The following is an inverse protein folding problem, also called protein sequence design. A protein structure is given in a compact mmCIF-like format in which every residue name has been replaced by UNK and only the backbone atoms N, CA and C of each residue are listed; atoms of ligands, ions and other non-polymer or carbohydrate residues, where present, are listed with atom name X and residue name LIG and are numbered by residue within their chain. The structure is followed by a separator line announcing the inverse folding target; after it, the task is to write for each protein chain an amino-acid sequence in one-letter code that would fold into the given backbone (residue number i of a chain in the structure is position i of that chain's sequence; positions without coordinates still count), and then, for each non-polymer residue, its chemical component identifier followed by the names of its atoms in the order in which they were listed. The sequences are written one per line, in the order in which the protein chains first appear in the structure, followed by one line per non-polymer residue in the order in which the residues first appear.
data_IF_968648405880
#
_entry.id   IF_968648405880
#
_cell.length_a   1.000
_cell.length_b   1.000
_cell.length_c   1.000
_cell.angle_alpha   90.00
_cell.angle_beta   90.00
_cell.angle_gamma   90.00
#
_symmetry.space_group_name_H-M   'P 1'
#
loop_
_entity.id
_entity.type
_entity.pdbx_description
1 polymer ?
#
# COMPACT_ATOMS: atom_id res chain seq x y z
N UNK A 1 23.07 17.62 20.62
CA UNK A 1 24.34 16.82 19.95
C UNK A 1 23.39 15.97 18.83
N UNK A 2 23.99 16.34 17.39
CA UNK A 2 23.61 15.29 16.71
C UNK A 2 23.86 13.90 16.94
N UNK A 3 23.58 12.93 16.89
CA UNK A 3 23.46 11.54 17.49
C UNK A 3 25.13 10.92 16.32
N UNK A 4 25.74 10.49 16.99
CA UNK A 4 26.92 10.03 15.85
C UNK A 4 26.47 8.69 15.18
N UNK A 5 26.62 8.84 13.82
CA UNK A 5 26.31 7.74 12.72
C UNK A 5 26.43 6.14 13.49
N UNK A 6 25.80 5.35 13.42
CA UNK A 6 25.53 4.19 14.14
C UNK A 6 26.87 3.19 13.37
N UNK A 7 27.59 2.54 14.27
CA UNK A 7 28.75 1.30 13.78
C UNK A 7 28.22 0.11 13.58
N UNK A 8 27.15 -0.16 14.57
CA UNK A 8 26.46 -1.81 14.68
C UNK A 8 24.57 -1.51 14.26
N UNK A 9 23.96 -2.49 14.12
CA UNK A 9 22.74 -2.49 14.64
C UNK A 9 22.27 -4.15 15.01
N UNK A 10 21.66 -4.33 15.45
CA UNK A 10 21.13 -6.02 15.14
C UNK A 10 20.30 -6.23 14.01
N UNK A 11 19.66 -4.74 13.17
CA UNK A 11 18.67 -5.43 11.81
C UNK A 11 18.85 -3.86 11.47
N UNK A 12 18.89 -4.16 10.16
CA UNK A 12 18.76 -2.68 9.31
C UNK A 12 17.95 -3.07 7.87
N UNK A 13 17.41 -2.03 8.19
CA UNK A 13 16.00 -2.11 6.93
C UNK A 13 16.22 -1.18 6.12
N UNK A 14 16.96 -1.81 4.77
CA UNK A 14 16.87 -0.63 3.71
C UNK A 14 15.67 0.00 2.95
N UNK A 15 15.33 0.55 3.02
CA UNK A 15 13.66 1.50 2.52
C UNK A 15 13.11 1.50 3.69
N UNK A 16 13.34 2.23 4.57
CA UNK A 16 12.29 2.51 5.75
C UNK A 16 11.39 3.48 5.64
N UNK A 17 11.51 4.49 4.77
CA UNK A 17 10.55 5.55 4.31
C UNK A 17 9.38 4.83 3.64
N UNK A 18 9.07 4.11 3.36
CA UNK A 18 7.46 3.09 2.76
C UNK A 18 6.95 2.27 3.57
N UNK A 19 6.36 2.16 3.17
CA UNK A 19 5.08 1.31 4.14
C UNK A 19 5.42 -0.02 4.83
N UNK A 20 6.56 -0.91 3.62
CA UNK A 20 6.92 -2.02 3.86
C UNK A 20 7.69 -1.94 4.88
N UNK A 21 9.16 -1.38 4.55
CA UNK A 21 9.82 -0.96 5.97
C UNK A 21 9.25 -0.23 6.71
N UNK A 22 8.48 0.35 7.01
CA UNK A 22 7.92 1.21 8.14
C UNK A 22 7.02 -0.06 8.97
N UNK A 23 6.36 -0.62 8.32
CA UNK A 23 5.77 -2.03 9.56
C UNK A 23 6.05 -3.02 9.78
N UNK A 24 7.94 -3.28 9.13
CA UNK A 24 8.23 -4.22 9.68
C UNK A 24 9.03 -3.28 10.66
N UNK A 25 9.83 -2.56 10.64
CA UNK A 25 9.98 -1.85 11.59
C UNK A 25 9.14 -1.81 12.90
N UNK A 26 7.97 -1.36 12.70
CA UNK A 26 7.28 -0.63 13.60
C UNK A 26 6.64 -2.60 14.73
N UNK A 27 6.31 -3.65 13.79
CA UNK A 27 5.69 -5.07 14.19
C UNK A 27 7.38 -5.91 15.09
N UNK A 28 8.63 -5.10 14.23
CA UNK A 28 9.72 -5.73 14.98
C UNK A 28 10.11 -5.14 16.30
N UNK A 29 9.94 -3.71 16.59
CA UNK A 29 9.81 -3.17 17.96
C UNK A 29 8.18 -3.12 18.67
N UNK A 30 7.24 -3.75 18.36
CA UNK A 30 6.26 -4.36 19.05
C UNK A 30 6.61 -5.93 20.15
N UNK A 31 7.51 -6.66 18.38
CA UNK A 31 7.52 -8.00 19.20
C UNK A 31 8.84 -7.96 19.96
N UNK A 32 9.66 -6.65 20.58
CA UNK A 32 10.93 -6.25 21.46
C UNK A 32 11.70 -6.41 20.96
N UNK A 33 12.10 -6.24 19.58
CA UNK A 33 12.81 -6.21 18.74
C UNK A 33 13.99 -4.89 19.19
N UNK A 34 14.94 -4.27 19.76
CA UNK A 34 15.97 -3.27 19.60
C UNK A 34 16.60 -3.14 18.73
N UNK A 35 17.76 -2.12 18.94
CA UNK A 35 18.71 -1.41 17.87
C UNK A 35 18.59 -1.71 16.44
N UNK A 36 17.59 -1.14 15.96
CA UNK A 36 17.22 -1.67 14.45
C UNK A 36 17.57 -0.16 13.99
N UNK A 37 17.84 -0.30 12.47
CA UNK A 37 18.29 1.27 12.12
C UNK A 37 17.86 1.36 10.82
N UNK A 38 17.16 2.04 10.30
CA UNK A 38 16.06 2.08 9.08
C UNK A 38 17.04 3.30 8.26
N UNK A 39 17.32 2.51 6.84
CA UNK A 39 17.80 3.94 5.77
C UNK A 39 17.15 4.10 5.14
N UNK A 40 16.40 5.69 4.30
CA UNK A 40 16.27 5.79 3.65
C UNK A 40 16.86 6.44 2.52
N UNK A 41 16.79 6.60 1.17
CA UNK A 41 17.39 7.14 0.05
C UNK A 41 16.74 8.29 -0.23
N UNK A 42 15.09 8.48 -0.02
CA UNK A 42 14.47 9.95 0.18
C UNK A 42 15.11 10.77 0.70
N UNK A 43 15.26 11.97 0.96
CA UNK A 43 15.84 13.01 1.62
C UNK A 43 14.73 13.49 3.34
N UNK A 44 13.33 12.66 2.73
CA UNK A 44 12.54 12.83 3.80
C UNK A 44 12.22 11.43 4.02
N UNK A 45 11.46 11.16 5.34
CA UNK A 45 10.88 9.85 5.63
C UNK A 45 9.38 10.45 6.42
N UNK A 46 8.21 9.44 6.01
CA UNK A 46 8.07 9.16 4.62
C UNK A 46 8.80 9.62 3.57
N UNK A 47 8.54 8.55 2.91
CA UNK A 47 9.81 9.12 1.38
C UNK A 47 8.51 9.53 0.38
N UNK A 48 9.40 10.63 -0.26
CA UNK A 48 8.75 11.32 -1.32
C UNK A 48 8.55 10.58 -2.79
N UNK A 49 9.57 9.64 -2.73
CA UNK A 49 10.04 8.67 -3.98
C UNK A 49 9.41 7.39 -4.30
N UNK A 50 8.79 6.44 -3.54
CA UNK A 50 8.42 5.39 -4.02
C UNK A 50 7.02 5.23 -4.14
N UNK A 51 6.54 3.91 -4.23
CA UNK A 51 5.10 3.07 -4.52
C UNK A 51 3.94 3.76 -3.56
N UNK A 52 4.88 4.35 -1.97
CA UNK A 52 3.51 4.43 -0.87
C UNK A 52 3.03 5.85 -0.86
N UNK A 53 4.27 6.44 -1.53
CA UNK A 53 3.35 8.05 -2.01
C UNK A 53 2.77 8.55 -3.21
N UNK A 54 2.52 7.44 -3.94
CA UNK A 54 1.88 7.34 -5.24
C UNK A 54 0.72 6.50 -5.19
N UNK A 55 0.17 5.75 -4.15
CA UNK A 55 -0.21 4.83 -3.69
C UNK A 55 -1.70 5.40 -4.32
N UNK A 56 -2.62 4.77 -4.98
CA UNK A 56 -4.41 5.43 -4.66
C UNK A 56 -4.74 5.26 -3.16
N UNK A 57 -4.20 4.45 -2.15
CA UNK A 57 -4.71 3.95 -0.76
C UNK A 57 -6.36 2.94 -1.16
N UNK A 58 -6.50 2.52 -1.78
CA UNK A 58 -7.73 1.70 -1.89
C UNK A 58 -7.32 0.61 -1.08
N UNK A 59 -8.54 -0.46 -0.03
CA UNK A 59 -8.71 -1.37 0.50
C UNK A 59 -9.54 -2.21 0.42
N UNK A 60 -9.60 -3.11 -0.49
CA UNK A 60 -10.82 -4.13 -0.86
C UNK A 60 -10.47 -5.37 -0.04
N UNK A 61 -11.38 -6.36 0.47
CA UNK A 61 -11.25 -7.17 1.51
C UNK A 61 -11.07 -8.46 0.88
N UNK A 62 -11.78 -8.72 -0.54
CA UNK A 62 -11.98 -9.80 -0.83
C UNK A 62 -10.60 -9.93 -2.18
N UNK A 63 -10.16 -11.38 -1.72
CA UNK A 63 -9.02 -12.00 -2.81
C UNK A 63 -9.90 -13.26 -2.98
N UNK A 64 -9.24 -14.10 -3.85
CA UNK A 64 -9.34 -15.41 -4.11
C UNK A 64 -9.12 -16.71 -3.35
N UNK A 65 -8.12 -16.17 -2.47
CA UNK A 65 -7.50 -16.98 -1.46
C UNK A 65 -7.38 -16.94 0.07
N UNK A 66 -7.67 -17.72 0.69
CA UNK A 66 -7.69 -17.42 2.40
C UNK A 66 -6.14 -16.37 2.70
N UNK A 67 -5.38 -16.97 2.45
CA UNK A 67 -4.39 -15.95 2.85
C UNK A 67 -4.47 -14.53 2.55
N UNK A 68 -4.66 -14.31 1.39
CA UNK A 68 -5.12 -12.50 1.00
C UNK A 68 -6.36 -12.18 1.53
N UNK A 69 -7.45 -12.63 2.10
CA UNK A 69 -8.38 -12.11 2.68
C UNK A 69 -7.80 -12.07 4.18
N UNK A 70 -7.12 -13.10 4.37
CA UNK A 70 -6.72 -12.72 6.13
C UNK A 70 -5.93 -11.89 6.23
N UNK A 71 -5.02 -11.37 5.12
CA UNK A 71 -4.18 -10.51 5.16
C UNK A 71 -4.29 -9.33 5.42
N UNK A 72 -5.53 -9.25 4.23
CA UNK A 72 -6.54 -7.82 3.95
C UNK A 72 -7.45 -7.72 5.50
N UNK A 73 -7.75 -8.49 5.79
CA UNK A 73 -8.86 -8.11 7.18
C UNK A 73 -8.17 -7.46 7.90
N UNK A 74 -6.67 -8.18 8.36
CA UNK A 74 -5.83 -7.94 9.32
C UNK A 74 -5.31 -6.31 9.02
N UNK A 75 -4.70 -6.01 8.13
CA UNK A 75 -4.48 -4.65 7.51
C UNK A 75 -5.22 -3.50 8.20
N UNK A 76 -6.65 -3.82 7.11
CA UNK A 76 -7.61 -2.78 7.64
C UNK A 76 -7.95 -2.53 9.12
N UNK A 77 -8.29 -4.02 9.54
CA UNK A 77 -8.47 -3.65 11.37
C UNK A 77 -7.43 -2.63 12.27
N UNK A 78 -6.49 -2.91 11.16
CA UNK A 78 -4.93 -2.04 12.00
C UNK A 78 -5.26 -0.74 11.40
N UNK A 79 -5.40 -0.39 10.42
CA UNK A 79 -5.72 1.11 9.75
C UNK A 79 -7.01 1.41 10.46
N UNK A 80 -7.93 0.48 10.96
CA UNK A 80 -9.55 1.40 11.65
C UNK A 80 -8.81 1.20 12.90
N UNK A 81 -8.29 0.64 13.21
CA UNK A 81 -8.24 1.05 14.96
C UNK A 81 -6.93 1.88 15.12
N UNK A 82 -6.52 2.78 14.30
CA UNK A 82 -5.58 3.30 14.39
C UNK A 82 -5.99 4.70 13.52
N UNK A 83 -7.30 4.83 12.90
CA UNK A 83 -7.84 6.07 12.45
C UNK A 83 -7.03 6.09 11.09
N UNK A 84 -6.94 5.28 10.36
CA UNK A 84 -6.30 5.76 8.89
C UNK A 84 -7.43 5.17 8.24
N UNK A 85 -8.52 4.80 8.48
CA UNK A 85 -9.54 3.89 7.69
C UNK A 85 -10.46 5.08 7.28
N UNK A 86 -10.82 4.70 5.71
CA UNK A 86 -12.36 5.28 5.66
C UNK A 86 -13.41 3.87 4.84
N UNK A 87 -14.11 3.70 5.72
CA UNK A 87 -14.84 2.89 4.88
C UNK A 87 -16.14 3.53 4.22
N UNK A 88 -16.01 3.36 2.77
CA UNK A 88 -16.71 3.83 2.27
C UNK A 88 -17.72 2.60 1.33
N UNK A 89 -16.83 1.60 1.00
CA UNK A 89 -16.95 0.58 0.20
C UNK A 89 -16.96 0.30 -1.42
N UNK A 90 -16.93 -0.66 -2.27
CA UNK A 90 -16.12 -0.51 -3.09
C UNK A 90 -17.04 -1.44 -3.99
N UNK A 91 -16.86 -1.38 -5.27
CA UNK A 91 -17.73 -2.05 -6.74
C UNK A 91 -16.14 -2.35 -7.33
N UNK A 92 -16.57 -3.85 -7.93
CA UNK A 92 -16.10 -4.40 -8.94
C UNK A 92 -16.92 -4.42 -10.04
N UNK A 93 -16.72 -3.70 -10.93
CA UNK A 93 -17.77 -3.95 -12.15
C UNK A 93 -17.42 -4.98 -13.42
N UNK A 94 -18.65 -5.66 -13.66
CA UNK A 94 -18.48 -6.39 -14.68
C UNK A 94 -19.27 -6.08 -16.16
N UNK A 95 -18.26 -6.05 -16.90
CA UNK A 95 -19.26 -5.85 -18.26
C UNK A 95 -20.02 -6.61 -18.92
N UNK A 96 -21.47 -6.07 -19.31
CA UNK A 96 -22.24 -6.67 -20.42
C UNK A 96 -21.59 -8.10 -21.15
N UNK A 97 -20.90 -8.28 -21.85
CA UNK A 97 -20.10 -9.24 -22.73
C UNK A 97 -19.18 -9.84 -21.96
N UNK A 98 -18.39 -9.41 -20.80
CA UNK A 98 -17.81 -10.65 -20.59
C UNK A 98 -17.46 -11.52 -19.20
N UNK A 99 -18.29 -12.54 -19.81
CA UNK A 99 -18.66 -13.65 -19.43
C UNK A 99 -17.87 -14.20 -18.01
N UNK A 100 -16.39 -14.12 -18.58
CA UNK A 100 -15.52 -14.82 -17.84
C UNK A 100 -15.23 -14.03 -16.32
N UNK A 101 -15.53 -12.75 -16.38
CA UNK A 101 -15.24 -11.96 -15.17
C UNK A 101 -16.29 -12.14 -14.72
N UNK A 102 -17.55 -12.45 -15.17
CA UNK A 102 -18.73 -12.36 -14.40
C UNK A 102 -18.70 -13.82 -13.30
N UNK A 103 -18.28 -14.44 -14.15
CA UNK A 103 -18.22 -16.14 -13.64
C UNK A 103 -16.67 -16.30 -12.57
N UNK A 104 -15.77 -15.40 -12.71
CA UNK A 104 -14.91 -14.98 -11.85
C UNK A 104 -15.39 -14.10 -10.69
N UNK A 105 -15.86 -13.36 -10.83
CA UNK A 105 -16.79 -12.37 -9.91
C UNK A 105 -18.25 -13.35 -8.51
N UNK A 106 -18.50 -14.56 -8.97
CA UNK A 106 -19.41 -15.18 -8.70
C UNK A 106 -18.42 -16.08 -7.77
N UNK A 107 -17.15 -16.40 -8.19
CA UNK A 107 -16.20 -17.35 -7.47
C UNK A 107 -15.47 -16.06 -5.94
N UNK A 108 -15.04 -15.09 -6.34
CA UNK A 108 -14.92 -14.26 -5.36
C UNK A 108 -15.87 -14.32 -4.36
N UNK A 109 -16.97 -14.23 -4.76
CA UNK A 109 -18.02 -14.08 -3.54
C UNK A 109 -18.19 -15.03 -2.98
N UNK A 110 -18.03 -16.16 -3.65
CA UNK A 110 -18.05 -17.57 -2.73
C UNK A 110 -17.44 -17.66 -1.54
N UNK A 111 -15.87 -17.32 -2.34
CA UNK A 111 -14.29 -17.54 -1.47
C UNK A 111 -14.87 -16.70 -0.45
N UNK A 112 -15.29 -15.44 -0.55
CA UNK A 112 -15.25 -14.08 0.39
C UNK A 112 -16.37 -14.61 1.48
N UNK A 113 -17.30 -14.89 0.97
CA UNK A 113 -17.91 -15.71 2.18
C UNK A 113 -18.14 -16.80 2.83
N UNK A 114 -17.08 -17.53 2.61
CA UNK A 114 -16.36 -18.91 2.98
C UNK A 114 -15.08 -18.24 4.10
N UNK A 115 -14.94 -17.34 3.86
CA UNK A 115 -13.91 -16.56 4.83
C UNK A 115 -14.13 -15.46 5.31
N UNK A 116 -15.20 -15.59 5.74
CA UNK A 116 -16.34 -14.35 6.63
C UNK A 116 -16.42 -13.07 5.57
N UNK A 117 -16.07 -12.76 4.74
CA UNK A 117 -16.18 -11.36 4.09
C UNK A 117 -17.97 -11.24 3.63
N UNK A 118 -18.53 -9.77 3.55
CA UNK A 118 -19.68 -9.47 3.33
C UNK A 118 -20.44 -9.37 1.80
N UNK A 119 -18.83 -9.75 1.30
CA UNK A 119 -19.34 -8.98 -0.20
C UNK A 119 -20.49 -10.36 -1.06
N UNK A 120 -21.18 -9.53 -1.83
CA UNK A 120 -22.29 -9.63 -2.73
C UNK A 120 -22.28 -9.37 -3.79
N UNK A 121 -23.34 -10.02 -5.18
CA UNK A 121 -23.16 -9.67 -6.32
C UNK A 121 -24.55 -8.50 -6.16
N UNK A 122 -24.36 -7.69 -7.16
CA UNK A 122 -25.54 -6.79 -6.94
C UNK A 122 -25.76 -6.53 -8.97
N UNK A 123 -26.94 -6.04 -8.94
CA UNK A 123 -27.60 -5.39 -10.01
C UNK A 123 -26.80 -4.00 -10.76
N UNK A 124 -26.95 -4.43 -12.15
CA UNK A 124 -26.52 -2.61 -12.95
C UNK A 124 -27.18 -1.45 -12.41
N UNK A 125 -28.55 -1.63 -12.08
CA UNK A 125 -29.30 -0.49 -11.22
C UNK A 125 -28.63 -0.12 -10.00
N UNK A 126 -28.63 -1.34 -9.03
CA UNK A 126 -27.75 -0.67 -7.89
C UNK A 126 -26.56 -0.42 -7.55
N UNK A 127 -25.29 -1.12 -8.68
CA UNK A 127 -24.21 -0.15 -8.72
C UNK A 127 -24.38 1.63 -8.93
N UNK A 128 -25.26 1.76 -9.99
CA UNK A 128 -25.81 3.05 -10.18
C UNK A 128 -25.83 3.73 -9.42
N UNK A 129 -27.24 3.25 -8.44
CA UNK A 129 -27.24 4.06 -7.16
C UNK A 129 -26.29 4.06 -6.42
N UNK A 130 -24.99 3.32 -5.99
CA UNK A 130 -23.90 3.82 -5.20
C UNK A 130 -22.99 4.44 -6.01
N UNK A 131 -22.76 4.16 -7.03
CA UNK A 131 -21.85 5.63 -8.01
C UNK A 131 -22.77 5.66 -8.96
N UNK A 132 -22.75 7.10 -8.99
CA UNK A 132 -24.07 7.88 -9.80
C UNK A 132 -23.14 8.13 -11.27
N UNK A 133 -22.49 8.25 -11.21
CA UNK A 133 -21.40 8.17 -12.24
C UNK A 133 -21.55 7.16 -13.33
N UNK A 134 -22.41 6.33 -12.74
CA UNK A 134 -21.81 4.42 -13.94
C UNK A 134 -22.72 4.73 -14.66
N UNK A 135 -22.34 4.66 -16.01
CA UNK A 135 -23.49 3.78 -16.64
C UNK A 135 -23.72 2.64 -16.81
N UNK A 136 -25.31 2.16 -16.37
CA UNK A 136 -25.44 1.20 -15.82
C UNK A 136 -25.88 0.70 -16.95
N UNK A 137 -25.95 1.11 -18.47
CA UNK A 137 -26.37 0.27 -19.88
C UNK A 137 -25.12 -0.53 -20.25
N UNK A 138 -23.79 0.11 -19.87
CA UNK A 138 -22.39 -0.49 -19.80
C UNK A 138 -22.29 -1.94 -19.42
N UNK A 139 -22.74 -2.24 -17.87
CA UNK A 139 -22.50 -3.13 -16.89
C UNK A 139 -23.68 -3.84 -17.08
N UNK A 140 -23.27 -5.92 -16.57
CA UNK A 140 -24.03 -6.19 -16.40
C UNK A 140 -24.18 -6.52 -15.04
N UNK A 141 -23.35 -6.13 -13.93
CA UNK A 141 -23.12 -5.87 -12.77
C UNK A 141 -22.06 -6.05 -11.59
N UNK A 142 -21.97 -5.66 -10.60
CA UNK A 142 -21.17 -5.62 -9.66
C UNK A 142 -20.79 -6.43 -8.61
N UNK A 143 -19.64 -6.50 -8.18
CA UNK A 143 -19.49 -7.43 -6.93
C UNK A 143 -19.48 -6.18 -5.96
N UNK A 144 -20.41 -6.51 -4.87
CA UNK A 144 -20.19 -5.27 -4.10
C UNK A 144 -19.23 -5.41 -2.55
N UNK A 145 -18.36 -4.89 -2.34
CA UNK A 145 -17.58 -5.46 -0.98
C UNK A 145 -17.93 -4.30 0.16
N UNK A 146 -19.02 -3.85 0.71
CA UNK A 146 -19.85 -2.81 1.90
C UNK A 146 -18.27 -2.37 2.87
N UNK A 147 -16.85 -3.51 2.81
CA UNK A 147 -15.90 -3.19 4.02
C UNK A 147 -14.55 -2.89 3.25
N UNK A 148 -14.87 -2.48 1.81
CA UNK A 148 -13.90 -1.56 1.37
C UNK A 148 -14.02 -0.08 1.45
N UNK A 149 -12.25 0.48 1.34
CA UNK A 149 -12.51 1.46 1.47
C UNK A 149 -11.04 1.64 1.51
N UNK A 150 -10.89 3.51 2.28
CA UNK A 150 -9.44 4.15 1.83
C UNK A 150 -8.71 4.43 2.94
N UNK A 151 -7.26 4.06 2.86
CA UNK A 151 -6.50 4.72 3.39
C UNK A 151 -6.57 6.29 3.92
N UNK A 152 -6.70 6.68 5.13
CA UNK A 152 -6.12 8.30 5.25
C UNK A 152 -5.72 8.60 6.13
N UNK A 153 -5.27 9.96 6.17
CA UNK A 153 -4.99 10.84 4.91
C UNK A 153 -4.49 10.44 3.68
N UNK A 154 -3.34 9.65 3.99
CA UNK A 154 -2.68 9.18 3.05
C UNK A 154 -1.65 7.73 3.29
N UNK A 155 -1.57 6.83 2.43
CA UNK A 155 -0.32 5.97 2.89
C UNK A 155 0.61 6.37 3.63
N UNK A 156 1.38 7.50 3.71
CA UNK A 156 2.46 7.87 4.26
C UNK A 156 2.10 8.76 5.57
N UNK A 157 0.88 8.67 6.06
CA UNK A 157 0.24 8.76 7.21
C UNK A 157 0.80 8.21 7.69
N UNK A 158 0.31 6.57 7.54
CA UNK A 158 0.42 5.41 8.18
C UNK A 158 2.30 4.63 8.46
N UNK A 159 3.13 5.62 7.12
CA UNK A 159 4.27 5.62 7.20
C UNK A 159 4.97 6.16 8.42
N UNK A 160 4.31 7.41 8.97
CA UNK A 160 5.03 8.28 9.85
C UNK A 160 4.41 7.67 10.95
N UNK A 161 3.30 7.33 11.52
CA UNK A 161 3.21 6.59 12.36
C UNK A 161 3.70 5.49 12.86
N UNK A 162 3.69 4.71 12.38
CA UNK A 162 4.69 3.41 12.15
C UNK A 162 5.91 3.74 12.35
N UNK A 163 6.76 4.85 12.15
CA UNK A 163 8.14 5.03 12.01
C UNK A 163 8.14 5.43 13.42
N UNK A 164 7.13 6.99 13.76
CA UNK A 164 7.46 6.88 15.18
C UNK A 164 7.25 6.40 16.67
N UNK A 165 6.22 5.36 16.16
CA UNK A 165 5.74 4.70 17.48
C UNK A 165 6.70 3.60 17.53
N UNK A 166 7.80 2.92 16.61
CA UNK A 166 8.83 2.28 16.59
C UNK A 166 10.35 3.24 17.23
N UNK A 167 10.38 4.27 17.19
CA UNK A 167 11.17 5.40 17.62
C UNK A 167 10.73 5.70 18.98
N UNK A 168 9.39 5.65 19.77
CA UNK A 168 8.99 6.01 20.95
C UNK A 168 9.16 4.74 22.07
N UNK A 169 9.26 3.80 21.29
CA UNK A 169 9.73 1.99 21.85
C UNK A 169 11.29 2.53 22.34
N UNK A 170 12.21 3.06 21.77
CA UNK A 170 13.84 3.42 21.37
C UNK A 170 14.20 2.00 20.92
N UNK A 171 13.44 1.45 19.43
CA UNK A 171 13.36 0.71 18.90
C UNK A 171 14.49 0.58 17.94
N UNK A 172 13.93 2.12 17.41
CA UNK A 172 14.51 2.52 15.89
C UNK A 172 14.83 3.92 15.80
N UNK A 173 16.06 4.03 14.97
CA UNK A 173 16.53 4.99 14.59
C UNK A 173 16.24 5.12 12.86
N UNK A 174 16.49 6.15 12.24
CA UNK A 174 15.93 6.37 10.86
C UNK A 174 17.10 7.18 10.49
N UNK A 175 17.67 7.31 9.24
CA UNK A 175 18.60 8.25 8.45
C UNK A 175 17.97 8.47 6.82
N UNK A 176 17.31 9.47 6.76
CA UNK A 176 16.77 9.74 5.40
C UNK A 176 18.33 10.05 4.90
N UNK A 177 18.63 10.62 3.39
CA UNK A 177 19.50 10.45 2.51
C UNK A 177 20.27 9.73 2.97
N UNK A 178 20.35 8.68 2.87
CA UNK A 178 20.65 7.82 3.24
C UNK A 178 20.98 6.41 2.74
N UNK A 179 21.30 6.66 1.26
CA UNK A 179 21.17 4.89 0.89
C UNK A 179 22.23 4.04 0.77
N UNK A 180 21.57 2.78 1.01
CA UNK A 180 22.28 1.38 1.03
C UNK A 180 23.37 1.56 -0.46
N UNK A 181 24.38 1.50 -0.05
CA UNK A 181 26.08 1.70 -1.10
C UNK A 181 26.08 0.27 -1.59
N UNK A 182 26.24 -0.72 -0.49
CA UNK A 182 26.54 -2.16 -0.68
C UNK A 182 26.70 -3.24 0.69
N UNK A 183 27.05 -3.98 0.44
CA UNK A 183 27.31 -5.23 1.92
C UNK A 183 28.01 -5.69 1.80
N UNK A 184 29.11 -5.92 3.15
CA UNK A 184 30.15 -6.89 3.40
C UNK A 184 29.35 -8.36 3.39
N UNK A 185 30.16 -9.29 2.81
CA UNK A 185 29.26 -10.82 2.83
C UNK A 185 30.87 -11.60 3.11
N UNK A 186 30.77 -12.05 4.42
CA UNK A 186 31.74 -13.27 4.52
C UNK A 186 30.69 -14.54 4.84
N UNK A 187 31.60 -16.44 3.94
CA UNK A 187 31.07 -16.97 4.25
C UNK A 187 29.58 -17.19 3.97
N UNK A 188 29.07 -16.71 2.72
CA UNK A 188 27.53 -16.72 2.11
C UNK A 188 26.38 -15.49 3.07
N UNK A 189 27.32 -14.84 4.00
CA UNK A 189 26.29 -14.38 4.87
C UNK A 189 26.78 -12.97 5.37
N UNK A 190 25.52 -11.97 5.02
CA UNK A 190 25.66 -10.25 5.56
C UNK A 190 26.76 -10.53 6.41
N UNK A 191 28.09 -9.00 6.87
CA UNK A 191 27.90 -9.19 7.76
C UNK A 191 28.43 -7.06 8.14
N UNK A 192 27.82 -6.41 7.13
CA UNK A 192 27.67 -4.95 7.41
C UNK A 192 26.98 -4.59 5.91
N UNK A 193 26.29 -3.74 6.16
CA UNK A 193 25.93 -2.60 4.91
C UNK A 193 26.59 -0.95 5.02
N UNK A 194 27.17 -0.92 3.93
CA UNK A 194 27.84 0.37 3.36
C UNK A 194 26.85 1.22 3.01
N UNK A 195 26.97 2.55 3.73
CA UNK A 195 26.21 3.84 2.91
C UNK A 195 27.57 4.62 3.10
N UNK A 196 27.64 5.81 2.41
CA UNK A 196 28.06 7.11 2.14
C UNK A 196 28.18 7.68 3.77
N UNK A 197 27.52 7.50 4.53
CA UNK A 197 27.79 8.00 6.39
C UNK A 197 28.59 6.92 6.61
N UNK A 198 28.72 5.79 6.07
CA UNK A 198 29.87 4.92 7.45
C UNK A 198 29.38 3.57 7.32
N UNK A 199 29.58 2.76 7.85
CA UNK A 199 29.29 1.11 7.30
C UNK A 199 28.71 0.61 8.59
N UNK A 200 27.27 0.02 8.65
CA UNK A 200 26.94 -0.39 9.90
C UNK A 200 27.15 -1.99 9.88
N UNK A 201 27.53 -2.52 10.96
CA UNK A 201 27.64 -4.38 11.57
C UNK A 201 26.73 -4.43 11.11
N UNK A 202 26.39 -5.55 11.12
CA UNK A 202 25.00 -6.45 10.99
C UNK A 202 24.70 -7.76 10.39
N UNK A 203 24.07 -8.41 11.22
CA UNK A 203 23.65 -10.22 10.67
C UNK A 203 22.57 -10.14 9.93
N UNK A 204 21.61 -9.15 10.23
CA UNK A 204 20.42 -9.18 9.57
C UNK A 204 20.15 -7.66 8.69
N UNK A 205 19.40 -8.13 7.46
CA UNK A 205 19.31 -7.03 6.77
C UNK A 205 17.93 -7.40 6.09
N UNK A 206 17.08 -6.12 6.10
CA UNK A 206 15.82 -6.48 5.20
C UNK A 206 15.64 -5.31 4.34
N UNK A 207 15.31 -5.98 2.80
CA UNK A 207 15.68 -5.89 1.98
C UNK A 207 13.72 -4.72 1.36
N UNK A 208 13.49 -3.67 1.95
CA UNK A 208 12.18 -2.74 1.79
C UNK A 208 12.26 -1.95 0.43
N UNK A 209 13.30 -2.22 -0.52
CA UNK A 209 13.51 -0.74 -1.36
C UNK A 209 12.47 -0.60 -2.52
N UNK A 210 11.76 -1.13 -2.23
CA UNK A 210 10.21 -1.03 -3.69
C UNK A 210 11.20 -1.49 -4.74
N UNK A 211 10.48 -0.57 -5.75
CA UNK A 211 11.15 -0.91 -7.31
C UNK A 211 12.65 -0.68 -7.09
N UNK A 212 13.47 -0.51 -6.32
CA UNK A 212 14.83 -0.58 -6.61
C UNK A 212 15.37 -1.91 -5.60
N UNK A 213 14.39 -2.88 -5.45
CA UNK A 213 14.88 -3.98 -5.40
C UNK A 213 15.56 -5.14 -5.51
N UNK A 214 15.24 -4.91 -7.18
CA UNK A 214 16.44 -5.29 -7.75
C UNK A 214 17.94 -5.55 -7.38
N UNK A 215 18.17 -4.15 -7.91
CA UNK A 215 19.68 -3.47 -7.54
C UNK A 215 20.06 -3.74 -6.23
N UNK A 216 18.98 -3.50 -5.33
CA UNK A 216 20.06 -3.77 -3.76
C UNK A 216 19.86 -5.17 -3.48
N UNK A 217 19.32 -5.72 -4.24
CA UNK A 217 19.62 -7.46 -4.13
C UNK A 217 20.62 -7.85 -4.92
N UNK A 218 21.11 -6.93 -5.84
CA UNK A 218 22.51 -7.39 -6.70
C UNK A 218 23.57 -6.76 -5.85
N UNK A 219 23.61 -6.04 -5.10
CA UNK A 219 24.61 -5.56 -3.92
C UNK A 219 24.75 -6.74 -3.35
N UNK A 220 23.82 -7.43 -2.92
CA UNK A 220 23.43 -8.30 -1.42
C UNK A 220 24.04 -9.75 -2.50
N UNK A 221 24.44 -9.52 -3.48
CA UNK A 221 24.64 -11.00 -4.76
C UNK A 221 23.09 -12.06 -4.15
N UNK A 222 22.56 -11.26 -4.14
CA UNK A 222 20.55 -12.29 -4.22
C UNK A 222 19.56 -11.62 -5.57
N UNK A 223 19.12 -12.95 -6.14
CA UNK A 223 18.45 -12.31 -7.09
C UNK A 223 16.81 -11.99 -6.41
N UNK A 224 16.36 -10.85 -6.99
CA UNK A 224 15.16 -10.39 -6.35
C UNK A 224 13.68 -9.86 -7.65
N UNK A 225 13.51 -11.37 -7.95
CA UNK A 225 12.52 -11.74 -9.17
C UNK A 225 11.12 -10.73 -9.02
N UNK A 226 11.77 -9.52 -9.62
CA UNK A 226 11.05 -7.96 -9.66
C UNK A 226 11.23 -7.14 -10.71
N UNK A 227 10.23 -6.86 -11.33
CA UNK A 227 10.13 -6.07 -12.37
C UNK A 227 9.52 -5.01 -12.08
N UNK A 228 10.07 -3.89 -12.03
CA UNK A 228 9.25 -2.33 -11.96
C UNK A 228 8.86 -2.22 -13.50
N UNK A 229 7.41 -2.45 -13.40
CA UNK A 229 6.22 -1.18 -14.34
C UNK A 229 5.76 0.24 -13.85
N UNK A 230 5.51 0.84 -14.95
CA UNK A 230 5.04 2.37 -14.62
C UNK A 230 3.62 1.79 -15.06
N UNK A 231 2.66 2.58 -14.04
CA UNK A 231 1.34 2.54 -14.10
C UNK A 231 0.70 4.20 -14.33
N UNK A 232 -0.20 4.48 -15.50
CA UNK A 232 -0.34 5.74 -15.58
C UNK A 232 -1.72 5.93 -14.78
N UNK A 233 -1.91 7.38 -14.12
CA UNK A 233 -2.49 8.09 -13.27
C UNK A 233 -3.06 9.14 -13.84
N UNK A 234 -4.05 9.30 -13.84
CA UNK A 234 -4.78 10.65 -14.64
C UNK A 234 -5.98 11.43 -13.61
N UNK A 235 -6.05 12.70 -13.30
CA UNK A 235 -7.03 13.41 -12.86
C UNK A 235 -8.06 14.35 -13.92
N UNK A 236 -8.96 14.00 -13.36
CA UNK A 236 -10.64 14.56 -14.29
C UNK A 236 -10.92 15.25 -13.23
N UNK A 237 -11.30 16.46 -13.86
CA UNK A 237 -12.12 17.32 -13.15
C UNK A 237 -11.77 19.01 -12.77
N UNK A 238 -12.25 19.64 -11.73
CA UNK A 238 -13.51 18.69 -10.66
C UNK A 238 -15.12 18.86 -10.97
N UNK A 239 -15.49 17.60 -10.24
CA UNK A 239 -16.26 16.88 -10.21
C UNK A 239 -17.58 17.95 -9.49
N UNK A 240 -18.59 18.75 -10.37
CA UNK A 240 -19.41 19.31 -9.23
C UNK A 240 -19.50 18.78 -8.03
N UNK A 241 -20.24 17.35 -8.38
CA UNK A 241 -21.05 16.31 -6.84
C UNK A 241 -19.90 16.34 -5.54
N UNK A 242 -18.40 16.80 -6.21
CA UNK A 242 -17.31 16.57 -5.10
C UNK A 242 -16.53 17.66 -4.92
N UNK A 243 -17.09 18.81 -5.16
CA UNK A 243 -16.61 20.03 -4.49
C UNK A 243 -17.36 20.31 -3.54
N UNK A 244 -16.24 20.65 -2.30
CA UNK A 244 -16.59 20.88 -1.30
C UNK A 244 -17.28 20.13 -0.48
N UNK A 245 -16.67 18.79 -0.84
CA UNK A 245 -16.99 17.62 0.26
C UNK A 245 -15.74 17.64 1.88
N UNK A 246 -16.99 17.46 2.46
CA UNK A 246 -15.85 17.21 3.93
C UNK A 246 -14.77 16.33 3.89
N UNK A 247 -15.59 14.77 3.22
CA UNK A 247 -14.77 13.45 3.62
C UNK A 247 -13.48 13.63 2.72
N UNK A 248 -12.66 12.73 2.45
CA UNK A 248 -11.96 12.33 1.55
C UNK A 248 -11.98 11.28 0.20
N UNK A 249 -13.92 10.90 0.39
CA UNK A 249 -14.31 9.91 -0.85
C UNK A 249 -16.00 10.58 -0.63
N UNK A 250 -16.49 10.80 -1.74
CA UNK A 250 -17.59 11.37 -1.84
C UNK A 250 -18.96 9.73 -2.21
N UNK A 251 -18.32 8.93 -3.20
CA UNK A 251 -18.30 7.46 -3.72
C UNK A 251 -17.74 6.18 -3.32
N UNK A 252 -18.27 5.17 -3.09
CA UNK A 252 -17.48 4.23 -3.47
C UNK A 252 -16.22 4.31 -4.19
N UNK A 253 -15.36 3.43 -4.05
CA UNK A 253 -14.33 3.34 -4.50
C UNK A 253 -14.52 1.98 -6.05
N UNK A 254 -14.08 2.20 -7.29
CA UNK A 254 -14.47 1.29 -8.24
C UNK A 254 -13.64 0.69 -9.33
N UNK A 255 -13.80 -0.47 -9.27
CA UNK A 255 -12.67 -1.38 -10.37
C UNK A 255 -13.27 -2.22 -11.46
N UNK A 256 -12.60 -1.84 -12.46
CA UNK A 256 -13.16 -2.36 -14.08
C UNK A 256 -11.72 -3.43 -14.00
N UNK A 257 -12.08 -4.12 -14.21
CA UNK A 257 -11.02 -5.37 -13.77
C UNK A 257 -10.75 -5.86 -15.25
N UNK A 258 -11.74 -5.98 -15.92
CA UNK A 258 -11.67 -6.43 -17.50
C UNK A 258 -10.91 -5.43 -18.29
N UNK A 259 -10.69 -4.29 -17.65
CA UNK A 259 -10.11 -2.80 -18.15
C UNK A 259 -8.84 -2.51 -17.79
N UNK A 260 -8.41 -2.89 -17.14
CA UNK A 260 -7.35 -3.16 -16.18
C UNK A 260 -7.23 -1.69 -15.52
N UNK A 261 -8.72 -1.16 -14.90
CA UNK A 261 -8.47 0.22 -14.37
C UNK A 261 -9.11 0.21 -12.91
N UNK A 262 -8.97 0.94 -12.45
CA UNK A 262 -9.50 1.65 -10.88
C UNK A 262 -9.93 3.17 -11.08
N UNK A 263 -11.09 3.59 -10.31
CA UNK A 263 -11.93 4.95 -9.95
C UNK A 263 -11.89 5.17 -8.99
N UNK A 264 -12.06 6.64 -7.95
CA UNK A 264 -12.55 6.80 -6.79
C UNK A 264 -12.71 8.39 -7.28
N UNK A 265 -13.20 9.16 -7.07
CA UNK A 265 -13.56 10.83 -6.53
C UNK A 265 -12.03 10.94 -5.31
N UNK A 266 -11.55 11.83 -5.53
CA UNK A 266 -10.75 12.84 -4.22
C UNK A 266 -11.04 13.61 -3.15
N UNK A 267 -12.45 14.12 -3.29
CA UNK A 267 -13.22 14.12 -2.01
C UNK A 267 -12.96 15.53 -1.77
N UNK A 268 -12.30 16.01 -0.25
CA UNK A 268 -11.86 16.90 0.20
C UNK A 268 -10.13 16.80 -0.50
N UNK A 269 -9.66 16.36 -1.10
CA UNK A 269 -8.21 16.02 -1.75
C UNK A 269 -8.10 16.64 -2.90
N UNK A 270 -7.56 17.53 -3.42
CA UNK A 270 -7.40 17.79 -5.06
C UNK A 270 -8.56 18.51 -5.30
N UNK A 271 -9.48 18.93 -4.84
CA UNK A 271 -10.78 20.14 -5.14
C UNK A 271 -12.04 19.04 -5.55
N UNK A 272 -11.95 18.12 -5.42
CA UNK A 272 -12.67 17.34 -5.70
C UNK A 272 -12.68 16.50 -7.23
N UNK A 273 -11.62 16.11 -7.29
CA UNK A 273 -11.41 15.57 -9.15
C UNK A 273 -11.91 13.87 -8.63
N UNK A 274 -11.77 13.77 -10.18
CA UNK A 274 -11.97 11.87 -10.28
C UNK A 274 -10.12 11.55 -10.39
N UNK A 275 -10.27 10.85 -9.79
CA UNK A 275 -8.93 9.97 -9.95
C UNK A 275 -8.72 8.39 -10.89
N UNK A 276 -8.28 8.31 -12.06
CA UNK A 276 -8.11 7.21 -12.79
C UNK A 276 -7.26 6.49 -13.07
N UNK A 277 -6.76 5.46 -12.86
CA UNK A 277 -5.53 4.40 -12.85
C UNK A 277 -5.35 2.90 -13.38
N UNK A 278 -4.62 2.91 -14.26
CA UNK A 278 -4.62 1.50 -15.08
C UNK A 278 -3.57 0.65 -14.91
N UNK A 279 -4.02 -0.47 -14.68
CA UNK A 279 -2.78 -1.36 -14.81
C UNK A 279 -2.22 -1.75 -15.87
N UNK A 280 -1.13 -2.22 -16.47
CA UNK A 280 -0.37 -2.79 -17.70
C UNK A 280 -0.09 -3.83 -17.31
#
# INVERSE_FOLDING_TARGET
MASKFPSEAEVVIVGVGGIVGSMIAYWLAELGQKNIVGLEKSSVIPSDMGSTAHASDFVYNTTHDKLGNWSTAFSRNFYDDNGFFLKKGGLEICRKDDDVLWEELKRKVASGKAFGTNVRLISAAEAKEKFPLLDEDSIRGAMWDPDAGLVTPRSQDVVRFAVEEAKEKGALQTYADTPATGFEVEDERITAVKTEKGTIKTDKVVIASGIWGPLVGEMAGVSVPLMPVEHPLLFFGPLPEAQGAEDFLVYPLMRDQGNSAYVRDTGKLHGGMLEWGFYE
#
